data_IF_251899928886
#
_entry.id   IF_251899928886
#
_cell.length_a   1.000
_cell.length_b   1.000
_cell.length_c   1.000
_cell.angle_alpha   90.00
_cell.angle_beta   90.00
_cell.angle_gamma   90.00
#
_symmetry.space_group_name_H-M   'P 1'
#
loop_
_entity.id
_entity.type
_entity.pdbx_description
1 polymer ?
#
# COMPACT_ATOMS: atom_id res chain seq x y z
N UNK A 1 82.41 6.81 16.93
CA UNK A 1 80.66 6.74 17.14
C UNK A 1 79.98 8.05 16.88
N UNK A 2 78.80 7.28 15.76
CA UNK A 2 78.25 8.06 14.98
C UNK A 2 76.43 7.11 14.87
N UNK A 3 75.63 7.65 15.82
CA UNK A 3 74.67 6.71 15.94
C UNK A 3 73.92 6.70 14.80
N UNK A 4 72.74 5.28 15.11
CA UNK A 4 71.72 5.02 13.89
C UNK A 4 70.45 5.54 14.36
N UNK A 5 69.47 6.55 13.14
CA UNK A 5 68.32 6.71 13.45
C UNK A 5 67.14 5.60 12.72
N UNK A 6 66.78 4.78 13.23
CA UNK A 6 65.69 4.18 12.26
C UNK A 6 64.52 4.90 12.38
N UNK A 7 63.92 5.15 11.32
CA UNK A 7 62.60 5.83 11.10
C UNK A 7 61.94 4.71 10.19
N UNK A 8 60.94 4.63 11.15
CA UNK A 8 59.69 3.63 11.23
C UNK A 8 59.03 4.65 10.08
N UNK A 9 58.76 4.05 9.05
CA UNK A 9 57.66 4.80 7.53
C UNK A 9 56.58 3.81 8.12
N UNK A 10 55.95 4.60 8.11
CA UNK A 10 54.16 4.43 8.46
C UNK A 10 53.70 4.09 6.52
N UNK A 11 53.20 2.82 6.39
CA UNK A 11 53.10 2.11 5.34
C UNK A 11 51.66 2.63 5.29
N UNK A 12 51.04 4.03 4.75
CA UNK A 12 49.64 4.27 4.00
C UNK A 12 49.19 3.59 2.80
N UNK A 13 48.62 2.38 2.82
CA UNK A 13 48.00 1.62 1.75
C UNK A 13 47.23 2.78 1.09
N UNK A 14 48.18 2.95 -0.09
CA UNK A 14 47.58 3.93 -1.17
C UNK A 14 46.68 2.76 -1.49
N UNK A 15 44.90 2.75 -1.79
CA UNK A 15 44.13 2.28 -2.99
C UNK A 15 44.41 3.03 -3.86
N UNK A 16 44.96 2.48 -5.15
CA UNK A 16 45.67 2.22 -6.55
C UNK A 16 44.53 2.30 -6.90
N UNK A 17 43.21 3.03 -7.83
CA UNK A 17 41.91 2.35 -8.32
C UNK A 17 43.08 2.86 -9.55
N UNK A 18 42.46 1.61 -10.36
CA UNK A 18 43.23 1.37 -12.30
C UNK A 18 41.65 1.90 -12.53
N UNK A 19 41.46 2.53 -13.39
CA UNK A 19 40.35 2.89 -14.14
C UNK A 19 40.78 2.41 -15.81
N UNK A 20 40.46 1.51 -16.45
CA UNK A 20 40.79 1.17 -17.41
C UNK A 20 39.57 1.93 -18.57
N UNK A 21 39.87 2.85 -19.40
CA UNK A 21 39.27 3.07 -20.19
C UNK A 21 39.25 2.59 -21.72
N UNK A 22 38.28 1.96 -22.01
CA UNK A 22 38.13 1.90 -23.80
C UNK A 22 37.47 2.81 -24.59
N UNK A 23 38.70 2.68 -25.84
CA UNK A 23 38.08 3.47 -26.98
C UNK A 23 37.09 2.76 -27.74
N UNK A 24 36.98 1.61 -27.61
CA UNK A 24 35.90 0.46 -28.43
C UNK A 24 35.14 -0.30 -27.82
N UNK A 25 34.44 -0.80 -28.02
CA UNK A 25 33.28 -1.99 -27.35
C UNK A 25 34.30 -2.73 -27.22
N UNK A 26 33.93 -3.90 -25.84
CA UNK A 26 34.15 -5.12 -25.31
C UNK A 26 33.05 -5.82 -26.28
N UNK A 27 34.38 -7.04 -27.32
CA UNK A 27 33.68 -7.98 -27.94
C UNK A 27 33.57 -9.25 -27.02
N UNK A 28 33.09 -10.17 -26.46
CA UNK A 28 33.94 -11.62 -26.12
C UNK A 28 33.59 -12.21 -27.03
N UNK A 29 34.87 -13.24 -27.33
CA UNK A 29 35.09 -13.89 -28.93
C UNK A 29 35.52 -15.55 -28.02
N UNK A 30 35.46 -15.98 -26.73
CA UNK A 30 36.35 -17.29 -26.38
C UNK A 30 34.74 -18.49 -26.94
N UNK A 31 35.40 -19.94 -27.52
CA UNK A 31 34.62 -20.75 -28.22
C UNK A 31 33.45 -21.02 -27.18
N UNK A 32 34.14 -21.08 -25.74
CA UNK A 32 33.38 -21.28 -24.87
C UNK A 32 32.10 -20.08 -24.59
N UNK A 33 30.49 -20.24 -24.20
CA UNK A 33 29.97 -19.13 -23.99
C UNK A 33 30.11 -18.54 -22.64
N UNK A 34 30.53 -20.11 -21.41
CA UNK A 34 30.69 -19.22 -20.24
C UNK A 34 31.59 -18.81 -20.22
N UNK A 35 32.54 -18.23 -20.89
CA UNK A 35 33.66 -17.35 -20.70
C UNK A 35 33.43 -15.89 -21.48
N UNK A 36 32.41 -16.15 -21.97
CA UNK A 36 32.09 -14.43 -22.74
C UNK A 36 31.03 -13.49 -21.69
N UNK A 37 31.78 -13.43 -20.40
CA UNK A 37 31.14 -12.43 -19.48
C UNK A 37 32.38 -11.60 -18.82
N UNK A 38 31.62 -10.47 -17.97
CA UNK A 38 32.44 -9.60 -17.24
C UNK A 38 31.94 -10.43 -15.59
N UNK A 39 33.33 -11.04 -14.81
CA UNK A 39 33.24 -11.25 -13.82
C UNK A 39 33.82 -10.47 -12.43
N UNK A 40 32.96 -10.46 -11.31
CA UNK A 40 33.99 -9.85 -10.53
C UNK A 40 33.43 -8.43 -9.95
N UNK A 41 32.19 -7.78 -10.69
CA UNK A 41 31.68 -6.97 -10.66
C UNK A 41 31.09 -6.74 -9.28
N UNK A 42 30.95 -5.93 -7.96
CA UNK A 42 30.14 -5.75 -6.82
C UNK A 42 28.84 -5.44 -7.35
N UNK A 43 28.01 -5.39 -6.27
CA UNK A 43 27.18 -4.75 -6.43
C UNK A 43 26.55 -3.47 -6.07
N UNK A 44 25.78 -2.46 -7.08
CA UNK A 44 25.93 -1.20 -7.13
C UNK A 44 25.14 -0.56 -5.46
N UNK A 45 26.54 0.09 -5.22
CA UNK A 45 26.32 1.20 -3.89
C UNK A 45 26.26 2.33 -4.43
N UNK A 46 26.53 2.85 -5.20
CA UNK A 46 25.90 4.49 -5.98
C UNK A 46 25.15 4.42 -7.27
N UNK A 47 24.43 5.67 -7.56
CA UNK A 47 23.17 5.37 -8.69
C UNK A 47 23.66 5.52 -10.01
N UNK A 48 24.62 5.89 -10.52
CA UNK A 48 25.43 5.43 -11.23
C UNK A 48 26.33 4.14 -11.74
N UNK A 49 26.37 3.19 -11.34
CA UNK A 49 26.96 2.10 -10.78
C UNK A 49 26.33 1.00 -11.93
N UNK A 50 27.11 0.02 -12.12
CA UNK A 50 26.98 -0.95 -13.28
C UNK A 50 25.59 -1.93 -12.29
N UNK A 51 24.63 -2.06 -12.84
CA UNK A 51 23.77 -3.03 -12.72
C UNK A 51 24.23 -4.67 -12.93
N UNK A 52 24.77 -5.41 -11.63
CA UNK A 52 24.93 -6.95 -12.05
C UNK A 52 23.69 -7.59 -12.19
N UNK A 53 23.77 -8.78 -13.06
CA UNK A 53 22.69 -9.85 -13.10
C UNK A 53 21.67 -10.26 -11.83
N UNK A 54 22.76 -10.87 -10.94
CA UNK A 54 21.98 -10.71 -9.84
C UNK A 54 21.47 -9.69 -8.58
N UNK A 55 22.09 -8.77 -8.74
CA UNK A 55 21.49 -7.46 -8.41
C UNK A 55 19.68 -6.80 -9.30
N UNK A 56 19.59 -7.50 -11.01
CA UNK A 56 18.57 -7.69 -11.39
C UNK A 56 17.53 -7.69 -11.17
N UNK A 57 18.07 -9.80 -10.99
CA UNK A 57 17.42 -10.80 -10.70
C UNK A 57 16.79 -10.65 -9.36
N UNK A 58 16.93 -9.82 -8.41
CA UNK A 58 16.43 -9.79 -6.86
C UNK A 58 15.59 -8.67 -7.30
N UNK A 59 16.05 -7.38 -7.68
CA UNK A 59 15.24 -6.27 -8.11
C UNK A 59 16.08 -5.63 -7.00
N UNK A 60 16.74 -5.80 -6.19
CA UNK A 60 17.16 -5.08 -4.98
C UNK A 60 17.44 -3.60 -4.75
N UNK A 61 17.72 -2.66 -6.27
CA UNK A 61 17.91 -1.58 -6.62
C UNK A 61 16.49 -0.76 -6.68
N UNK A 62 15.10 -1.60 -6.07
CA UNK A 62 14.14 -0.70 -6.24
C UNK A 62 13.48 -1.13 -4.57
N UNK A 63 14.36 -1.72 -3.85
CA UNK A 63 14.18 -2.16 -2.44
C UNK A 63 14.42 -1.05 -1.60
N UNK A 64 13.65 -0.29 -0.70
CA UNK A 64 14.27 0.51 0.08
C UNK A 64 13.71 -0.12 1.77
N UNK A 65 14.51 0.21 3.03
CA UNK A 65 14.52 0.20 4.34
C UNK A 65 13.61 0.99 4.35
N UNK A 66 12.42 0.95 5.33
CA UNK A 66 11.09 1.89 5.91
C UNK A 66 11.50 2.20 7.18
N UNK A 67 11.36 3.22 7.76
CA UNK A 67 11.04 3.66 9.49
C UNK A 67 10.59 4.90 9.39
N UNK A 68 10.71 5.42 10.46
CA UNK A 68 9.67 6.69 10.75
C UNK A 68 8.28 6.60 11.79
N UNK A 69 7.45 7.26 11.43
CA UNK A 69 5.89 7.38 11.74
C UNK A 69 4.96 7.49 11.14
N UNK A 70 3.91 6.88 11.47
CA UNK A 70 2.50 7.10 11.15
C UNK A 70 2.25 8.15 9.69
N UNK A 71 2.89 9.44 9.76
CA UNK A 71 2.58 10.43 8.92
C UNK A 71 4.12 10.74 8.04
N UNK A 72 4.83 10.21 9.20
CA UNK A 72 6.16 11.11 8.04
C UNK A 72 7.27 9.65 8.37
N UNK A 73 6.95 8.55 7.22
CA UNK A 73 7.73 7.70 6.72
C UNK A 73 8.84 8.08 6.27
N UNK A 74 10.43 7.49 6.67
CA UNK A 74 11.36 7.16 5.69
C UNK A 74 11.52 6.33 5.02
N UNK A 75 12.45 6.10 3.66
CA UNK A 75 12.87 5.43 3.03
C UNK A 75 14.61 5.65 2.83
N UNK A 76 15.19 4.32 3.12
CA UNK A 76 17.03 4.17 2.41
C UNK A 76 16.70 3.04 2.15
N UNK A 77 16.99 3.92 0.76
CA UNK A 77 17.47 2.97 -0.55
C UNK A 77 18.78 2.17 -0.74
N UNK A 78 19.12 1.08 -1.50
CA UNK A 78 20.21 0.96 -1.97
C UNK A 78 20.40 0.46 -3.66
N UNK A 79 20.80 0.87 -4.31
CA UNK A 79 21.96 1.93 -3.92
C UNK A 79 21.03 3.48 -3.85
N UNK A 80 21.82 4.80 -2.88
CA UNK A 80 20.81 5.72 -2.42
C UNK A 80 20.29 6.89 -3.57
N UNK A 81 18.84 7.14 -3.55
CA UNK A 81 18.67 7.73 -4.61
C UNK A 81 18.83 9.27 -3.95
N UNK A 82 19.72 10.31 -5.27
CA UNK A 82 20.21 11.57 -5.28
C UNK A 82 18.93 12.94 -5.76
N UNK A 83 18.08 11.88 -6.28
CA UNK A 83 17.19 13.15 -7.05
C UNK A 83 16.12 12.24 -7.11
N UNK A 84 14.61 12.57 -7.05
CA UNK A 84 13.27 12.25 -7.57
C UNK A 84 13.54 12.94 -8.98
N UNK A 85 12.83 11.59 -9.67
CA UNK A 85 12.94 11.52 -10.89
C UNK A 85 11.78 10.98 -11.46
N UNK A 86 10.87 11.17 -12.44
CA UNK A 86 9.48 10.55 -12.98
C UNK A 86 10.20 9.13 -13.61
N UNK A 87 9.37 8.53 -12.95
CA UNK A 87 9.16 6.69 -13.03
C UNK A 87 10.09 6.08 -12.13
N UNK A 88 10.78 6.80 -10.69
CA UNK A 88 11.38 6.30 -9.96
C UNK A 88 10.39 5.50 -8.58
N UNK A 89 10.50 3.81 -9.09
CA UNK A 89 9.84 3.11 -8.32
C UNK A 89 10.51 2.41 -7.50
N UNK A 90 9.89 2.55 -5.48
CA UNK A 90 10.34 2.05 -4.50
C UNK A 90 9.30 0.70 -3.86
N UNK A 91 9.73 0.10 -3.22
CA UNK A 91 9.08 -1.03 -2.87
C UNK A 91 10.18 -1.48 -1.18
N UNK A 92 8.94 -1.32 -0.58
CA UNK A 92 9.01 -1.33 1.01
C UNK A 92 8.44 -2.06 2.08
N UNK A 93 8.60 -2.35 2.78
CA UNK A 93 7.64 -3.33 4.05
C UNK A 93 7.73 -2.00 5.41
N UNK A 94 6.64 -1.27 5.33
CA UNK A 94 6.43 0.11 6.35
C UNK A 94 6.43 -0.69 7.60
N UNK A 95 7.27 0.07 9.07
CA UNK A 95 7.30 -0.57 10.13
C UNK A 95 5.95 -0.27 11.09
N UNK A 96 4.93 1.05 10.10
CA UNK A 96 3.80 1.54 10.69
C UNK A 96 2.84 1.70 10.47
N UNK A 97 1.62 1.66 10.55
CA UNK A 97 0.37 2.11 9.84
C UNK A 97 0.36 3.36 9.34
N UNK A 98 0.04 3.82 8.16
CA UNK A 98 -0.27 4.85 7.81
C UNK A 98 -1.49 5.53 7.92
N UNK A 99 -0.82 7.12 8.67
CA UNK A 99 -2.24 7.79 9.25
C UNK A 99 -2.74 8.22 8.18
N UNK A 100 -3.71 9.46 8.15
CA UNK A 100 -4.70 9.86 6.84
C UNK A 100 -4.48 11.14 5.61
N UNK A 101 -3.13 11.48 6.07
CA UNK A 101 -2.20 12.00 4.88
C UNK A 101 -0.35 11.38 5.09
N UNK A 102 0.10 10.57 5.25
CA UNK A 102 1.13 10.01 4.73
C UNK A 102 1.76 11.00 3.72
N UNK A 103 3.44 11.41 4.60
CA UNK A 103 4.29 12.13 3.72
C UNK A 103 5.51 10.54 3.27
N UNK A 104 6.21 10.63 2.30
CA UNK A 104 7.73 9.92 2.37
C UNK A 104 8.73 10.65 1.98
N UNK A 105 9.78 10.93 2.83
CA UNK A 105 11.39 11.41 2.84
C UNK A 105 11.92 9.66 2.40
N UNK A 106 12.54 9.86 1.20
CA UNK A 106 13.78 8.80 0.63
C UNK A 106 15.03 9.85 0.66
N UNK A 107 15.98 8.79 1.33
CA UNK A 107 17.57 8.81 1.73
C UNK A 107 17.43 10.75 1.70
N UNK A 108 16.50 11.41 2.45
CA UNK A 108 16.86 12.92 2.83
C UNK A 108 16.81 14.03 1.83
N UNK A 109 16.14 13.48 0.87
CA UNK A 109 15.80 14.47 -0.13
C UNK A 109 14.77 15.58 0.31
N UNK A 110 14.21 14.91 1.12
CA UNK A 110 12.70 16.05 1.57
C UNK A 110 11.53 14.96 1.72
N UNK A 111 10.58 14.90 2.53
CA UNK A 111 9.47 14.65 2.63
C UNK A 111 8.13 15.22 1.29
N UNK A 112 7.54 14.00 0.95
CA UNK A 112 6.94 14.37 -0.28
C UNK A 112 5.50 13.76 0.08
N UNK A 113 4.26 14.23 -0.66
CA UNK A 113 2.69 13.27 -0.24
C UNK A 113 2.72 12.24 -0.79
N UNK A 114 2.14 10.98 -0.13
CA UNK A 114 1.48 9.93 -0.94
C UNK A 114 0.14 9.80 -1.02
N UNK A 115 -0.32 9.91 -2.50
CA UNK A 115 -1.45 9.72 -2.75
C UNK A 115 -1.79 7.73 -3.35
N UNK A 116 -3.20 8.11 -3.10
CA UNK A 116 -3.55 7.61 -4.03
C UNK A 116 -4.19 7.34 -5.70
N UNK A 117 -4.75 5.99 -6.41
CA UNK A 117 -4.66 6.28 -7.35
C UNK A 117 -5.93 7.79 -7.96
N UNK A 118 -6.85 8.05 -7.19
CA UNK A 118 -7.63 9.20 -7.66
C UNK A 118 -6.55 10.29 -7.19
N UNK A 119 -5.57 10.78 -7.01
CA UNK A 119 -4.86 11.57 -6.02
C UNK A 119 -5.52 12.21 -4.47
N UNK A 120 -6.21 11.37 -4.02
CA UNK A 120 -6.61 11.43 -2.67
C UNK A 120 -5.90 11.04 -2.00
N UNK A 121 -5.61 11.94 -0.52
CA UNK A 121 -4.68 10.59 0.41
C UNK A 121 -5.40 8.91 0.46
N UNK A 122 -4.50 8.25 0.43
CA UNK A 122 -4.55 6.81 1.15
C UNK A 122 -5.82 6.48 2.25
N UNK A 123 -6.81 5.61 2.45
CA UNK A 123 -6.77 5.53 3.69
C UNK A 123 -6.04 5.47 4.67
N UNK A 124 -6.25 5.88 6.18
CA UNK A 124 -5.48 5.29 7.11
C UNK A 124 -4.95 3.94 6.67
N UNK A 125 -4.26 3.35 7.04
CA UNK A 125 -3.85 1.83 7.62
C UNK A 125 -3.85 1.11 6.17
N UNK A 126 -3.77 1.66 4.89
CA UNK A 126 -3.44 1.90 3.79
C UNK A 126 -1.97 1.00 3.62
N UNK A 127 -0.96 1.53 4.48
CA UNK A 127 0.36 1.05 4.52
C UNK A 127 0.24 0.50 5.74
N UNK A 128 0.38 -0.87 5.72
CA UNK A 128 -0.05 -2.06 6.71
C UNK A 128 1.73 -2.42 7.22
N UNK A 129 2.20 -2.46 8.66
CA UNK A 129 3.37 -3.06 8.70
C UNK A 129 4.08 -4.41 8.56
N UNK A 130 4.79 -4.56 7.76
CA UNK A 130 5.46 -5.81 7.28
C UNK A 130 4.98 -6.51 5.70
N UNK A 131 4.06 -5.40 5.69
CA UNK A 131 3.27 -5.89 3.95
C UNK A 131 4.03 -4.95 2.79
N UNK A 132 4.49 -6.14 1.87
CA UNK A 132 4.92 -5.24 0.56
C UNK A 132 4.15 -3.65 -0.08
N UNK A 133 4.65 -2.70 0.42
CA UNK A 133 4.07 -1.60 -0.44
C UNK A 133 4.49 -1.09 -1.24
N UNK A 134 4.40 -0.59 -2.60
CA UNK A 134 5.22 0.16 -3.96
C UNK A 134 4.44 1.15 -3.98
N UNK A 135 5.19 2.26 -4.56
CA UNK A 135 5.33 4.09 -4.79
C UNK A 135 5.95 4.29 -6.25
N UNK A 136 5.47 5.05 -6.87
CA UNK A 136 6.26 5.28 -7.79
C UNK A 136 6.31 6.76 -7.69
N UNK A 137 7.53 7.75 -8.24
CA UNK A 137 7.14 9.30 -8.31
C UNK A 137 6.50 9.68 -9.79
N UNK A 138 5.40 9.96 -9.68
CA UNK A 138 4.95 10.43 -10.85
C UNK A 138 4.42 11.68 -10.33
N UNK A 139 4.28 12.85 -11.41
CA UNK A 139 3.90 14.32 -11.06
C UNK A 139 4.13 14.85 -10.21
N UNK A 140 5.32 15.01 -9.57
CA UNK A 140 6.35 15.66 -8.48
C UNK A 140 5.47 14.87 -7.22
N UNK A 141 4.65 13.55 -7.02
CA UNK A 141 4.37 13.32 -6.09
C UNK A 141 4.53 11.78 -6.00
N UNK A 142 4.67 10.88 -4.35
CA UNK A 142 4.75 9.54 -4.70
C UNK A 142 3.00 9.08 -4.96
N UNK A 143 3.01 8.10 -6.15
CA UNK A 143 1.61 7.36 -6.01
C UNK A 143 1.94 5.89 -5.38
N UNK A 144 0.77 5.47 -4.45
CA UNK A 144 0.88 4.66 -4.48
C UNK A 144 -0.10 3.47 -5.13
N UNK A 145 0.63 2.58 -5.38
CA UNK A 145 0.41 1.52 -6.18
C UNK A 145 -0.54 0.70 -5.01
N UNK A 146 -1.94 0.61 -5.56
CA UNK A 146 -3.29 -0.07 -4.96
C UNK A 146 -2.27 -1.29 -4.96
N UNK A 147 -2.44 -2.14 -3.55
CA UNK A 147 -2.47 -3.76 -2.91
C UNK A 147 -4.00 -3.57 -3.61
N UNK A 148 -4.43 -5.19 -3.80
CA UNK A 148 -5.66 -5.66 -3.77
C UNK A 148 -5.46 -5.82 -2.59
N UNK A 149 -6.76 -5.42 -1.40
CA UNK A 149 -6.82 -4.97 0.14
C UNK A 149 -6.98 -6.50 0.47
N UNK A 150 -5.91 -7.19 0.71
CA UNK A 150 -6.37 -8.72 1.36
C UNK A 150 -6.75 -8.41 2.93
N UNK A 151 -7.92 -8.19 2.33
CA UNK A 151 -9.28 -7.76 4.08
C UNK A 151 -10.01 -6.90 4.10
N UNK A 152 -10.57 -6.66 4.70
CA UNK A 152 -11.24 -5.86 4.70
C UNK A 152 -11.26 -4.36 5.28
N UNK A 153 -11.38 -3.68 4.71
CA UNK A 153 -11.39 -1.94 5.30
C UNK A 153 -11.10 -1.54 6.93
N UNK A 154 -11.01 -0.88 7.43
CA UNK A 154 -11.11 -0.93 9.32
C UNK A 154 -12.02 0.11 9.09
N UNK A 155 -13.11 -1.00 10.11
CA UNK A 155 -14.28 -1.18 10.77
C UNK A 155 -15.10 -1.85 9.65
N UNK A 156 -14.68 -2.72 8.93
CA UNK A 156 -15.64 -3.70 8.41
C UNK A 156 -15.25 -5.15 8.54
N UNK A 157 -16.01 -6.29 8.55
CA UNK A 157 -15.92 -7.78 9.11
C UNK A 157 -15.55 -8.29 7.73
N UNK A 158 -14.98 -9.06 7.50
CA UNK A 158 -15.09 -10.03 6.45
C UNK A 158 -16.17 -11.12 6.25
N UNK A 159 -16.85 -11.09 5.78
CA UNK A 159 -17.96 -12.11 5.37
C UNK A 159 -17.80 -13.37 4.64
N UNK A 160 -17.19 -13.10 3.73
CA UNK A 160 -16.19 -14.28 2.65
C UNK A 160 -15.55 -13.47 1.75
N UNK A 161 -14.76 -14.55 0.35
CA UNK A 161 -13.47 -13.98 0.11
C UNK A 161 -14.54 -13.05 -1.05
N UNK A 162 -13.87 -11.70 -1.16
CA UNK A 162 -14.32 -10.55 -1.84
C UNK A 162 -15.62 -9.96 -1.16
N UNK A 163 -15.71 -10.00 -0.07
CA UNK A 163 -17.33 -9.28 0.60
C UNK A 163 -16.74 -9.00 1.97
N UNK A 164 -17.25 -7.84 2.64
CA UNK A 164 -16.69 -7.29 3.53
C UNK A 164 -17.79 -5.86 4.05
N UNK A 165 -18.47 -6.51 5.35
CA UNK A 165 -19.54 -5.75 6.59
C UNK A 165 -19.23 -4.85 7.32
N UNK A 166 -19.62 -3.74 7.13
CA UNK A 166 -19.35 -2.70 8.62
C UNK A 166 -20.03 -3.60 9.81
N UNK A 167 -18.88 -3.29 10.66
CA UNK A 167 -19.10 -3.89 11.89
C UNK A 167 -20.05 -3.04 12.60
N UNK A 168 -20.17 -1.75 13.00
CA UNK A 168 -20.51 -1.36 13.40
C UNK A 168 -22.00 -0.94 12.90
N UNK A 169 -23.32 -0.69 13.43
CA UNK A 169 -24.50 0.35 12.81
C UNK A 169 -24.09 1.42 12.99
N UNK A 170 -24.52 1.92 11.67
CA UNK A 170 -24.38 3.73 11.17
C UNK A 170 -25.22 4.67 11.79
N UNK A 171 -25.47 5.76 11.01
CA UNK A 171 -26.10 6.91 11.78
C UNK A 171 -28.03 6.22 11.19
N UNK A 172 -29.15 6.97 12.45
CA UNK A 172 -30.29 6.57 11.26
C UNK A 172 -30.38 7.58 10.86
N UNK A 173 -31.05 7.33 9.92
CA UNK A 173 -30.75 8.78 8.46
C UNK A 173 -31.90 7.98 7.25
N UNK A 174 -32.23 9.10 6.57
CA UNK A 174 -32.75 8.64 5.26
C UNK A 174 -32.14 7.95 4.41
N UNK A 175 -32.61 7.00 3.12
CA UNK A 175 -31.90 6.04 2.52
C UNK A 175 -31.21 6.77 1.31
N UNK A 176 -31.43 7.97 1.09
CA UNK A 176 -30.80 8.69 0.26
C UNK A 176 -29.04 9.02 1.08
N UNK A 177 -29.16 9.60 2.26
CA UNK A 177 -28.12 9.68 3.20
C UNK A 177 -27.25 8.41 3.41
N UNK A 178 -28.32 7.69 3.41
CA UNK A 178 -27.36 6.37 3.94
C UNK A 178 -26.10 6.24 2.82
N UNK A 179 -27.14 6.09 1.46
CA UNK A 179 -26.31 5.51 0.12
C UNK A 179 -25.26 6.14 -0.43
N UNK A 180 -25.68 7.66 0.47
CA UNK A 180 -23.92 8.84 -0.02
C UNK A 180 -23.04 8.49 1.55
N UNK A 181 -23.65 8.15 2.18
CA UNK A 181 -22.37 7.53 3.72
C UNK A 181 -21.66 6.82 2.85
N UNK A 182 -21.87 5.24 3.03
CA UNK A 182 -21.61 4.11 1.90
C UNK A 182 -20.53 4.47 0.81
N UNK A 183 -21.05 5.42 -0.15
CA UNK A 183 -20.05 5.84 -0.82
C UNK A 183 -19.20 6.72 -0.83
N UNK A 184 -19.10 7.77 0.32
CA UNK A 184 -18.27 7.97 0.85
C UNK A 184 -17.04 7.13 1.49
N UNK A 185 -17.22 6.19 1.79
CA UNK A 185 -16.59 4.90 2.85
C UNK A 185 -15.97 4.15 1.48
N UNK A 186 -15.73 4.72 -0.01
CA UNK A 186 -16.14 3.32 -1.10
C UNK A 186 -17.11 2.02 -1.03
N UNK A 187 -17.59 2.24 -0.30
CA UNK A 187 -18.95 1.27 -0.12
C UNK A 187 -19.85 1.37 -0.51
N UNK A 188 -21.20 0.49 -0.88
CA UNK A 188 -22.75 0.86 -0.85
C UNK A 188 -23.30 -0.04 0.19
N UNK A 189 -24.79 0.25 0.33
CA UNK A 189 -25.60 -0.74 0.87
C UNK A 189 -25.24 -2.36 0.67
N UNK A 190 -25.58 -3.17 1.79
CA UNK A 190 -25.58 -4.25 1.18
C UNK A 190 -27.02 -4.70 0.59
N UNK A 191 -26.93 -5.97 -0.13
CA UNK A 191 -28.20 -6.10 -0.67
C UNK A 191 -28.86 -6.93 0.04
N UNK A 192 -29.94 -8.04 0.10
CA UNK A 192 -30.67 -8.65 0.78
C UNK A 192 -29.66 -9.89 1.47
N UNK A 193 -29.11 -10.26 0.06
CA UNK A 193 -28.34 -11.85 -0.12
C UNK A 193 -26.72 -11.70 1.16
N UNK A 194 -26.65 -10.47 0.83
CA UNK A 194 -25.26 -9.94 1.51
C UNK A 194 -25.11 -9.90 2.96
N UNK A 195 -26.85 -9.07 3.32
CA UNK A 195 -27.17 -8.76 4.56
C UNK A 195 -27.46 -9.81 5.38
N UNK A 196 -28.46 -10.95 4.60
CA UNK A 196 -28.67 -11.98 5.35
C UNK A 196 -27.58 -13.09 5.56
N UNK A 197 -26.52 -13.58 4.53
CA UNK A 197 -25.50 -14.18 4.87
C UNK A 197 -24.79 -13.42 5.88
N UNK A 198 -24.06 -12.16 5.73
CA UNK A 198 -23.41 -11.74 6.99
C UNK A 198 -23.91 -11.73 8.04
N UNK A 199 -25.19 -11.28 8.53
CA UNK A 199 -25.55 -11.59 9.82
C UNK A 199 -25.73 -12.58 10.37
N UNK A 200 -25.73 -13.99 9.31
CA UNK A 200 -26.03 -15.59 10.04
C UNK A 200 -24.24 -15.56 10.18
N UNK A 201 -23.60 -15.22 9.27
CA UNK A 201 -22.33 -15.70 9.74
C UNK A 201 -21.38 -14.68 11.16
N UNK A 202 -21.75 -13.68 11.12
CA UNK A 202 -21.04 -12.95 11.65
C UNK A 202 -21.84 -12.18 12.80
N UNK A 203 -23.14 -12.69 13.38
CA UNK A 203 -23.77 -12.33 14.24
C UNK A 203 -23.30 -11.63 15.53
N UNK A 204 -22.22 -12.52 16.29
CA UNK A 204 -21.41 -12.22 17.42
C UNK A 204 -20.57 -11.46 17.37
N UNK A 205 -20.48 -10.79 16.18
CA UNK A 205 -18.96 -9.78 15.59
C UNK A 205 -20.21 -8.11 15.22
N UNK A 206 -20.89 -8.35 14.94
CA UNK A 206 -21.71 -7.06 14.34
C UNK A 206 -22.35 -6.73 15.39
N UNK A 207 -21.57 -5.08 15.91
CA UNK A 207 -22.43 -4.57 16.58
C UNK A 207 -23.77 -3.41 16.31
N UNK A 208 -24.62 -3.80 17.57
CA UNK A 208 -26.64 -3.03 17.51
C UNK A 208 -26.96 -4.00 16.59
N UNK A 209 -26.58 -4.96 15.81
CA UNK A 209 -27.04 -5.69 15.28
C UNK A 209 -28.63 -5.87 15.91
N UNK A 210 -29.97 -5.96 15.19
CA UNK A 210 -31.19 -5.68 15.67
C UNK A 210 -31.99 -4.99 16.79
N UNK A 211 -30.59 -3.28 16.78
CA UNK A 211 -30.98 -2.62 17.62
C UNK A 211 -32.37 -1.41 16.86
N UNK A 212 -32.36 -1.94 15.70
CA UNK A 212 -33.11 -1.05 14.66
C UNK A 212 -32.88 -1.69 12.92
N UNK A 213 -33.64 -1.07 12.35
CA UNK A 213 -33.75 -1.33 10.88
C UNK A 213 -33.03 -1.10 10.36
N UNK A 214 -32.58 -1.56 9.32
CA UNK A 214 -30.88 -1.06 8.56
C UNK A 214 -31.40 -1.19 6.93
N UNK A 215 -31.05 -0.04 6.67
CA UNK A 215 -31.60 0.30 4.50
C UNK A 215 -30.22 -0.92 4.00
N UNK A 216 -30.97 -1.89 2.97
CA UNK A 216 -30.53 -1.92 2.18
C UNK A 216 -30.17 -2.06 0.98
N UNK A 217 -29.90 -1.99 -0.46
CA UNK A 217 -30.08 -2.14 -1.51
C UNK A 217 -30.77 -2.62 -2.55
N UNK A 218 -31.59 -3.19 -2.05
CA UNK A 218 -32.72 -4.03 -2.85
C UNK A 218 -33.66 -3.02 -3.54
N UNK A 219 -34.43 -2.97 -4.53
CA UNK A 219 -35.25 -2.05 -5.18
C UNK A 219 -36.76 -2.54 -4.02
N UNK A 220 -37.28 -1.79 -3.82
CA UNK A 220 -38.99 -2.63 -3.41
C UNK A 220 -39.54 -1.93 -4.81
N UNK A 221 -40.43 -3.11 -4.70
CA UNK A 221 -42.35 -2.93 -5.68
C UNK A 221 -43.18 -2.01 -5.55
N UNK A 222 -42.38 -0.45 -4.54
CA UNK A 222 -43.38 -0.10 -4.48
C UNK A 222 -43.29 1.63 -4.68
N UNK A 223 -43.89 2.39 -5.71
CA UNK A 223 -43.42 3.69 -5.47
C UNK A 223 -42.70 4.69 -4.42
N UNK A 224 -41.49 5.17 -4.16
CA UNK A 224 -41.23 6.27 -2.90
C UNK A 224 -40.90 4.74 -1.73
N UNK A 225 -40.51 3.75 -1.95
CA UNK A 225 -40.02 3.56 -0.76
C UNK A 225 -38.98 2.48 -1.61
N UNK A 226 -37.86 2.40 0.05
CA UNK A 226 -36.98 1.50 -0.14
C UNK A 226 -36.80 0.17 1.13
N UNK A 227 -35.80 -0.90 0.87
CA UNK A 227 -36.43 -2.33 1.76
C UNK A 227 -35.31 -1.47 2.56
N UNK A 228 -35.50 -2.36 4.31
CA UNK A 228 -34.91 -2.47 5.36
C UNK A 228 -34.79 -3.68 6.08
N UNK A 229 -33.47 -3.99 6.52
CA UNK A 229 -33.73 -5.75 7.09
C UNK A 229 -33.29 -5.66 8.48
N UNK A 230 -33.45 -6.65 9.65
CA UNK A 230 -32.43 -7.18 10.42
C UNK A 230 -32.98 -6.29 11.48
N UNK A 231 -34.01 -6.31 12.44
CA UNK A 231 -34.88 -5.58 13.38
C UNK A 231 -34.68 -6.81 14.67
N UNK A 232 -35.16 -8.44 14.49
CA UNK A 232 -35.25 -8.98 15.30
C UNK A 232 -34.18 -10.04 15.01
N UNK A 233 -34.01 -10.58 13.97
CA UNK A 233 -33.39 -11.94 13.61
C UNK A 233 -33.06 -11.61 11.89
N UNK A 234 -31.85 -12.47 11.48
CA UNK A 234 -31.60 -11.94 10.41
C UNK A 234 -32.67 -11.54 8.87
N UNK A 235 -33.57 -12.98 8.96
CA UNK A 235 -34.54 -13.29 7.52
C UNK A 235 -35.46 -12.47 7.68
N UNK A 236 -35.34 -11.29 8.65
CA UNK A 236 -37.09 -9.99 8.66
C UNK A 236 -36.00 -8.78 7.38
N UNK A 237 -37.27 -8.45 6.66
CA UNK A 237 -37.04 -7.70 6.15
C UNK A 237 -38.35 -6.93 5.96
N UNK A 238 -38.53 -5.29 5.57
CA UNK A 238 -39.59 -4.90 5.11
C UNK A 238 -39.11 -3.50 4.32
N UNK A 239 -40.59 -3.40 3.57
CA UNK A 239 -40.33 -1.96 2.51
C UNK A 239 -41.56 -0.37 3.23
N UNK A 240 -40.27 0.26 3.02
CA UNK A 240 -40.91 1.45 3.53
C UNK A 240 -40.52 2.99 3.29
N UNK A 241 -41.56 3.66 3.48
CA UNK A 241 -41.51 5.09 2.45
C UNK A 241 -39.79 5.79 2.76
N UNK A 242 -39.40 6.00 1.66
CA UNK A 242 -37.88 6.49 1.54
C UNK A 242 -37.78 8.12 2.39
N UNK A 243 -39.08 8.73 3.03
CA UNK A 243 -39.37 9.68 4.24
C UNK A 243 -38.49 9.21 5.33
N UNK A 244 -38.79 7.70 5.51
CA UNK A 244 -38.85 7.17 7.38
C UNK A 244 -36.99 7.51 7.48
N UNK A 245 -36.76 7.72 8.53
CA UNK A 245 -35.13 6.82 8.76
C UNK A 245 -34.66 5.82 9.28
N UNK A 246 -33.60 5.13 9.07
CA UNK A 246 -33.22 3.60 8.99
C UNK A 246 -31.93 4.00 9.48
N UNK A 247 -31.11 2.94 9.80
CA UNK A 247 -30.01 2.66 10.38
C UNK A 247 -29.50 2.31 9.47
N UNK A 248 -27.63 2.38 8.92
CA UNK A 248 -27.02 2.12 7.79
C UNK A 248 -25.57 1.53 7.98
N UNK A 249 -25.77 -0.08 7.19
CA UNK A 249 -24.25 -1.10 7.43
C UNK A 249 -24.02 -1.10 5.88
N UNK A 250 -22.60 -0.49 5.84
CA UNK A 250 -22.35 -0.99 4.49
C UNK A 250 -21.63 -2.26 4.34
N UNK A 251 -21.56 -2.65 2.57
CA UNK A 251 -20.94 -4.09 2.72
C UNK A 251 -19.86 -3.07 1.00
N UNK A 252 -18.54 -3.76 1.21
CA UNK A 252 -17.55 -3.16 0.45
C UNK A 252 -17.32 -4.67 -0.25
N UNK A 253 -17.13 -4.96 -1.93
CA UNK A 253 -16.67 -5.56 -2.24
C UNK A 253 -15.31 -5.51 -2.61
N UNK A 254 -14.17 -6.08 -2.16
CA UNK A 254 -12.71 -6.89 -2.60
C UNK A 254 -12.48 -7.13 -3.81
N UNK A 255 -11.68 -6.31 -4.63
CA UNK A 255 -11.69 -6.47 -6.42
C UNK A 255 -9.96 -6.74 -6.13
#
# INVERSE_FOLDING_TARGET
MRAATAGVAFSGALLLHAQVQVDAPLRFTAADSALRQIDGLAPPIAEEDLMVLSTARSGSVHWATAAGTANAITLAARPPVTAYREGLRLRFLPTVSAGAAPTINVDGLGPVPVLGPELTPPPAGSLVPGRLAEVVWTDSLFRLNPRPMDGCPTGFLQVHDGLCMQQDQGANVSVFTAIRQCADRGARLCTWDEYLYACTVLNGQLTGLFDDWEWIDDTSDHTHTGNQAGRYYCAQQRSQPTTVNGRVRCCHRIR
#
